data_IF_069536287197
#
_entry.id   IF_069536287197
#
_cell.length_a   1.000
_cell.length_b   1.000
_cell.length_c   1.000
_cell.angle_alpha   90.00
_cell.angle_beta   90.00
_cell.angle_gamma   90.00
#
_symmetry.space_group_name_H-M   'P 1'
#
loop_
_entity.id
_entity.type
_entity.pdbx_description
1 polymer ?
#
# COMPACT_ATOMS: atom_id res chain seq x y z
N UNK A 1 -7.11 -9.90 30.34
CA UNK A 1 -7.46 -9.33 28.83
C UNK A 1 -8.38 -10.84 28.33
N UNK A 2 -9.97 -9.89 27.43
CA UNK A 2 -10.47 -11.02 26.93
C UNK A 2 -9.69 -11.07 25.43
N UNK A 3 -9.67 -12.17 24.76
CA UNK A 3 -9.16 -12.81 23.24
C UNK A 3 -9.85 -11.18 22.52
N UNK A 4 -10.50 -11.50 22.33
CA UNK A 4 -11.29 -10.52 21.60
C UNK A 4 -10.72 -9.19 21.50
N UNK A 5 -10.85 -8.52 22.73
CA UNK A 5 -10.31 -7.19 23.08
C UNK A 5 -8.14 -7.12 22.43
N UNK A 6 -8.08 -8.03 22.70
CA UNK A 6 -6.46 -8.23 22.42
C UNK A 6 -6.30 -8.38 20.68
N UNK A 7 -6.96 -9.34 19.92
CA UNK A 7 -7.17 -9.24 18.80
C UNK A 7 -7.37 -7.70 17.92
N UNK A 8 -8.58 -7.53 18.71
CA UNK A 8 -9.50 -5.99 18.02
C UNK A 8 -7.87 -4.77 18.33
N UNK A 9 -7.44 -4.65 19.55
CA UNK A 9 -6.26 -3.76 19.96
C UNK A 9 -5.05 -3.97 18.16
N UNK A 10 -4.79 -5.20 18.41
CA UNK A 10 -3.78 -5.92 17.51
C UNK A 10 -4.23 -5.57 15.85
N UNK A 11 -5.54 -5.45 15.47
CA UNK A 11 -5.95 -5.56 14.39
C UNK A 11 -6.03 -3.63 14.37
N UNK A 12 -6.38 -3.22 15.20
CA UNK A 12 -6.32 -1.25 14.73
C UNK A 12 -5.62 -1.38 14.71
N UNK A 13 -4.13 -1.56 15.78
CA UNK A 13 -2.75 -1.05 15.53
C UNK A 13 -2.24 -1.38 14.56
N UNK A 14 -2.47 -2.36 13.93
CA UNK A 14 -2.00 -3.28 12.58
C UNK A 14 -2.05 -2.19 11.31
N UNK A 15 -3.43 -2.24 11.16
CA UNK A 15 -3.96 -1.43 10.44
C UNK A 15 -3.40 0.17 10.39
N UNK A 16 -3.01 1.02 11.49
CA UNK A 16 -2.53 2.65 11.53
C UNK A 16 -0.96 2.02 11.30
N UNK A 17 -0.35 1.47 11.31
CA UNK A 17 1.26 1.33 11.29
C UNK A 17 1.14 0.80 9.76
N UNK A 18 0.51 -0.11 9.58
CA UNK A 18 0.64 -0.87 8.14
C UNK A 18 0.08 0.08 7.12
N UNK A 19 -1.14 1.28 7.24
CA UNK A 19 -1.61 2.10 6.04
C UNK A 19 -0.97 3.52 6.39
N UNK A 20 -0.28 4.22 7.54
CA UNK A 20 0.51 5.08 7.40
C UNK A 20 0.86 5.82 6.67
N UNK A 21 2.47 4.99 6.11
CA UNK A 21 3.34 4.95 5.17
C UNK A 21 2.76 4.63 3.72
N UNK A 22 1.38 4.08 3.79
CA UNK A 22 0.80 4.32 2.25
C UNK A 22 0.34 5.61 2.23
N UNK A 23 0.50 6.67 3.21
CA UNK A 23 -0.26 7.98 2.77
C UNK A 23 1.19 8.79 2.09
N UNK A 24 2.27 8.38 3.38
CA UNK A 24 3.38 9.18 3.04
C UNK A 24 4.22 9.08 1.48
N UNK A 25 3.57 7.48 1.21
CA UNK A 25 4.27 7.50 -0.56
C UNK A 25 4.06 8.92 -1.12
N UNK A 26 2.93 9.63 -1.32
CA UNK A 26 2.72 10.28 -1.95
C UNK A 26 3.74 11.44 -2.31
N UNK A 27 4.08 11.69 -1.39
CA UNK A 27 5.13 12.70 -0.83
C UNK A 27 6.49 12.65 -1.07
N UNK A 28 6.87 11.53 -1.03
CA UNK A 28 8.17 10.66 -1.34
C UNK A 28 8.73 10.54 -2.72
N UNK A 29 6.94 10.07 -3.52
CA UNK A 29 7.58 10.16 -4.93
C UNK A 29 7.17 11.59 -5.53
N UNK A 30 6.68 12.40 -5.03
CA UNK A 30 6.58 13.56 -5.12
C UNK A 30 8.02 14.71 -5.38
N UNK A 31 8.68 14.49 -4.47
CA UNK A 31 9.89 15.05 -3.77
C UNK A 31 10.99 14.14 -4.55
N UNK A 32 10.22 12.70 -4.79
CA UNK A 32 11.55 11.88 -5.73
C UNK A 32 11.83 12.69 -7.17
N UNK A 33 10.02 12.88 -7.64
CA UNK A 33 9.79 13.29 -9.05
C UNK A 33 11.07 14.88 -9.16
N UNK A 34 10.20 15.29 -8.36
CA UNK A 34 11.10 17.00 -8.23
C UNK A 34 12.40 16.85 -8.37
N UNK A 35 13.25 16.18 -7.63
CA UNK A 35 14.55 15.51 -7.59
C UNK A 35 15.24 14.64 -8.47
N UNK A 36 15.53 14.57 -9.73
CA UNK A 36 15.74 13.58 -10.31
C UNK A 36 17.07 12.94 -9.67
N UNK A 37 17.84 13.36 -9.08
CA UNK A 37 19.22 13.05 -8.44
C UNK A 37 19.03 11.92 -7.63
N UNK A 38 17.64 12.47 -6.60
CA UNK A 38 17.21 11.58 -5.53
C UNK A 38 16.40 10.14 -5.54
N UNK A 39 15.82 10.70 -7.16
CA UNK A 39 14.91 9.53 -7.32
C UNK A 39 14.77 8.13 -7.20
N UNK A 40 15.98 7.50 -7.72
CA UNK A 40 16.40 5.79 -7.34
C UNK A 40 16.29 5.64 -5.61
N UNK A 41 16.61 6.57 -4.86
CA UNK A 41 16.89 6.33 -3.12
C UNK A 41 15.58 6.53 -3.03
N UNK A 42 14.41 8.13 -3.13
CA UNK A 42 13.31 7.68 -3.05
C UNK A 42 12.22 6.51 -3.36
N UNK A 43 12.41 5.69 -4.29
CA UNK A 43 12.01 4.56 -4.64
C UNK A 43 12.24 3.42 -3.83
N UNK A 44 13.48 3.23 -3.87
CA UNK A 44 14.28 2.51 -2.82
C UNK A 44 13.38 2.62 -1.33
N UNK A 45 13.09 3.38 -0.87
CA UNK A 45 12.61 3.94 0.40
C UNK A 45 11.36 3.03 0.42
N UNK A 46 10.64 3.70 -0.69
CA UNK A 46 9.01 3.22 -0.25
C UNK A 46 9.15 1.76 -0.70
N UNK A 47 10.22 1.41 -1.35
CA UNK A 47 9.96 -0.44 -1.02
C UNK A 47 10.31 -0.82 0.04
N UNK A 48 11.83 -0.67 0.51
CA UNK A 48 11.68 -0.79 1.97
C UNK A 48 10.49 -1.33 2.70
N UNK A 49 9.91 0.46 2.89
CA UNK A 49 8.59 0.51 3.55
C UNK A 49 7.88 -0.55 3.56
N UNK A 50 7.21 -0.91 2.09
CA UNK A 50 5.98 -1.81 1.66
C UNK A 50 6.71 -3.09 2.30
N UNK A 51 8.19 -3.57 1.49
CA UNK A 51 8.06 -4.83 2.25
C UNK A 51 8.94 -5.28 3.62
N UNK A 52 9.16 -4.00 4.14
CA UNK A 52 9.39 -4.78 5.75
C UNK A 52 8.20 -4.17 7.00
N UNK A 53 7.39 -3.28 6.45
CA UNK A 53 6.26 -3.29 7.10
C UNK A 53 5.12 -3.08 6.36
N UNK A 54 4.48 -2.11 5.10
CA UNK A 54 3.17 -2.53 5.11
C UNK A 54 2.66 -3.96 4.64
N UNK A 55 3.51 -4.60 3.96
CA UNK A 55 3.04 -6.03 3.33
C UNK A 55 2.81 -7.36 5.17
N UNK A 56 4.34 -7.22 5.73
CA UNK A 56 3.76 -8.16 6.68
C UNK A 56 2.79 -7.54 7.79
N UNK A 57 2.52 -6.17 8.02
CA UNK A 57 1.80 -5.73 8.88
C UNK A 57 -0.08 -6.30 8.00
N UNK A 58 -0.09 -6.17 6.82
CA UNK A 58 -1.21 -6.39 6.24
C UNK A 58 -1.70 -8.13 6.20
N UNK A 59 -0.60 -8.57 6.67
CA UNK A 59 -0.85 -10.17 6.70
C UNK A 59 -1.18 -10.41 8.49
N UNK A 60 -0.58 -9.43 8.37
CA UNK A 60 -1.17 -9.75 10.36
C UNK A 60 -2.48 -9.39 10.24
N UNK A 61 -3.14 -7.93 9.62
CA UNK A 61 -4.24 -7.62 9.79
C UNK A 61 -5.37 -8.55 9.14
N UNK A 62 -4.74 -9.46 7.81
CA UNK A 62 -5.82 -10.42 7.39
C UNK A 62 -6.13 -11.83 8.56
N UNK A 63 -4.90 -12.14 9.51
CA UNK A 63 -5.11 -12.91 10.53
C UNK A 63 -5.48 -12.55 11.37
N UNK A 64 -5.65 -11.35 11.84
CA UNK A 64 -6.45 -10.51 13.40
C UNK A 64 -7.72 -10.82 12.85
N UNK A 65 -8.22 -10.17 11.50
CA UNK A 65 -9.70 -10.24 11.12
C UNK A 65 -10.19 -11.29 10.86
N UNK A 66 -9.43 -12.36 10.49
CA UNK A 66 -10.06 -13.71 10.32
C UNK A 66 -10.22 -14.06 12.09
N UNK A 67 -9.61 -13.79 12.84
CA UNK A 67 -10.02 -13.75 14.36
C UNK A 67 -10.42 -13.54 14.90
N UNK A 68 -11.11 -11.77 14.69
CA UNK A 68 -12.27 -11.13 15.21
C UNK A 68 -13.44 -12.12 14.78
N UNK A 69 -13.79 -12.09 13.22
CA UNK A 69 -14.44 -13.12 13.02
C UNK A 69 -15.13 -14.35 13.13
N UNK A 70 -14.18 -15.17 13.69
CA UNK A 70 -14.18 -16.36 14.85
C UNK A 70 -14.73 -16.34 15.52
N UNK A 71 -14.18 -15.35 16.80
CA UNK A 71 -14.58 -15.38 17.91
C UNK A 71 -15.96 -14.11 18.30
N UNK A 72 -16.12 -13.53 17.47
CA UNK A 72 -17.52 -12.51 17.71
C UNK A 72 -18.88 -13.12 16.60
N UNK A 73 -19.63 -13.18 17.77
CA UNK A 73 -20.91 -13.73 17.06
C UNK A 73 -21.70 -12.75 15.99
N UNK A 74 -21.13 -12.27 14.63
CA UNK A 74 -21.61 -11.45 13.47
C UNK A 74 -22.30 -12.30 12.88
N UNK A 75 -23.49 -12.09 12.58
CA UNK A 75 -24.00 -12.77 11.26
C UNK A 75 -23.12 -12.50 10.15
N UNK A 76 -22.38 -13.18 9.41
CA UNK A 76 -21.52 -13.07 8.38
C UNK A 76 -22.33 -12.86 7.43
N UNK A 77 -23.89 -13.45 7.15
CA UNK A 77 -25.11 -13.54 5.71
C UNK A 77 -25.25 -12.13 5.94
N UNK A 78 -25.20 -11.13 6.99
CA UNK A 78 -26.11 -9.95 7.04
C UNK A 78 -24.97 -8.48 6.86
N UNK A 79 -23.54 -9.12 7.64
CA UNK A 79 -22.51 -8.15 7.14
C UNK A 79 -22.01 -8.31 5.95
N UNK A 80 -22.89 -7.00 4.93
CA UNK A 80 -22.32 -6.95 3.93
C UNK A 80 -21.06 -5.98 3.84
N UNK A 81 -20.86 -4.96 4.58
CA UNK A 81 -19.82 -3.91 5.13
C UNK A 81 -18.27 -4.67 5.38
N UNK A 82 -18.32 -6.39 5.93
CA UNK A 82 -17.59 -6.76 6.28
C UNK A 82 -16.92 -7.88 5.31
N UNK A 83 -18.29 -8.35 4.54
CA UNK A 83 -17.66 -9.03 3.19
C UNK A 83 -17.10 -8.00 1.98
N UNK A 84 -18.03 -7.23 1.89
CA UNK A 84 -17.30 -6.08 1.03
C UNK A 84 -15.61 -5.74 1.58
N UNK A 85 -15.64 -5.49 2.36
CA UNK A 85 -14.31 -5.19 3.00
C UNK A 85 -13.05 -6.24 2.70
N UNK A 86 -13.70 -7.09 3.07
CA UNK A 86 -12.74 -8.75 3.05
C UNK A 86 -12.79 -8.57 1.40
N UNK A 87 -13.46 -8.74 0.30
CA UNK A 87 -13.24 -8.72 -1.20
C UNK A 87 -12.18 -7.73 -1.85
N UNK A 88 -12.39 -6.03 -1.01
CA UNK A 88 -11.51 -5.20 -1.56
C UNK A 88 -10.57 -5.01 -0.70
N UNK A 89 -9.49 -5.54 0.46
CA UNK A 89 -8.66 -6.20 1.53
C UNK A 89 -7.85 -7.36 0.41
N UNK A 90 -8.70 -8.73 -0.13
CA UNK A 90 -7.92 -9.09 -0.98
C UNK A 90 -7.58 -8.69 -2.61
N UNK A 91 -8.09 -8.17 -2.99
CA UNK A 91 -8.14 -7.02 -3.85
C UNK A 91 -6.38 -6.46 -4.01
N UNK A 92 -6.80 -5.67 -2.94
CA UNK A 92 -5.60 -4.91 -2.81
C UNK A 92 -4.20 -5.90 -2.11
N UNK A 93 -4.09 -6.43 -1.52
CA UNK A 93 -3.18 -7.67 -1.12
C UNK A 93 -2.56 -8.13 -2.52
N UNK A 94 -3.21 -8.64 -3.47
CA UNK A 94 -3.39 -9.37 -4.87
C UNK A 94 -2.40 -8.19 -5.41
N UNK A 95 -3.39 -7.15 -5.28
CA UNK A 95 -2.44 -5.94 -6.33
C UNK A 95 -1.28 -5.60 -6.17
N UNK A 96 -1.37 -5.05 -4.71
CA UNK A 96 0.14 -5.15 -4.04
C UNK A 96 1.06 -5.86 -3.84
N UNK A 97 1.25 -6.82 -4.25
CA UNK A 97 2.40 -8.05 -4.32
C UNK A 97 2.67 -8.42 -5.38
N UNK A 98 1.08 -8.97 -6.36
CA UNK A 98 1.17 -9.17 -7.71
C UNK A 98 1.74 -8.34 -9.13
N UNK A 99 1.46 -7.14 -8.69
CA UNK A 99 1.26 -6.07 -9.71
C UNK A 99 2.08 -4.70 -9.60
N UNK A 100 1.85 -4.06 -8.11
CA UNK A 100 2.94 -3.00 -7.46
C UNK A 100 3.98 -3.02 -7.18
N UNK A 101 4.22 -4.00 -6.46
CA UNK A 101 5.81 -4.57 -5.95
C UNK A 101 6.60 -4.84 -7.00
N UNK A 102 6.22 -5.31 -8.33
CA UNK A 102 7.38 -5.94 -9.05
C UNK A 102 7.67 -4.52 -10.06
N UNK A 103 6.39 -3.73 -10.04
CA UNK A 103 6.47 -2.33 -10.99
C UNK A 103 7.51 -1.46 -10.63
N UNK A 104 7.32 -1.08 -8.93
CA UNK A 104 8.50 -0.43 -8.17
C UNK A 104 9.79 -1.24 -8.68
N UNK A 105 10.19 -2.23 -8.24
CA UNK A 105 11.56 -2.56 -8.33
C UNK A 105 11.95 -2.68 -9.71
N UNK A 106 11.05 -2.70 -10.64
CA UNK A 106 11.49 -2.82 -12.35
C UNK A 106 11.80 -1.05 -12.75
N UNK A 107 11.51 -0.07 -11.80
CA UNK A 107 11.84 1.47 -11.79
C UNK A 107 13.19 1.75 -11.28
N UNK A 108 12.91 0.88 -9.79
CA UNK A 108 14.17 0.91 -9.47
C UNK A 108 15.63 0.83 -9.93
N UNK A 109 15.06 -0.38 -10.88
CA UNK A 109 16.47 -0.95 -11.76
C UNK A 109 17.15 0.22 -13.00
N UNK A 110 15.61 0.39 -13.54
CA UNK A 110 15.54 1.28 -14.59
C UNK A 110 16.11 2.56 -14.70
N UNK A 111 16.09 3.13 -13.02
CA UNK A 111 16.50 4.37 -12.51
C UNK A 111 17.76 4.22 -11.66
N UNK A 112 18.93 3.06 -12.09
CA UNK A 112 19.61 2.81 -10.94
C UNK A 112 21.20 3.71 -11.92
N UNK A 113 21.32 3.66 -12.93
CA UNK A 113 22.02 4.47 -14.18
C UNK A 113 21.85 6.32 -13.23
N UNK A 114 22.79 6.14 -12.86
CA UNK A 114 23.48 7.53 -11.91
C UNK A 114 23.03 8.72 -12.18
N UNK A 115 23.52 9.76 -11.83
CA UNK A 115 23.39 11.14 -12.74
C UNK A 115 24.22 11.13 -13.75
N UNK A 116 23.58 11.88 -14.79
CA UNK A 116 24.12 12.11 -16.10
C UNK A 116 25.22 13.09 -15.84
N UNK A 117 26.13 12.64 -16.61
CA UNK A 117 27.70 13.27 -16.42
C UNK A 117 27.41 14.82 -16.55
N UNK A 118 28.52 15.13 -15.76
CA UNK A 118 28.08 16.98 -15.48
C UNK A 118 28.45 17.73 -17.13
N UNK A 119 27.33 18.76 -17.19
CA UNK A 119 27.46 18.77 -18.64
C UNK A 119 26.42 18.41 -19.59
N UNK A 120 26.11 17.03 -19.58
CA UNK A 120 24.85 16.46 -20.47
C UNK A 120 23.72 17.80 -20.19
N UNK A 121 23.12 18.19 -21.51
CA UNK A 121 22.06 18.01 -21.11
C UNK A 121 20.64 17.53 -20.50
N UNK A 122 19.79 18.10 -20.07
CA UNK A 122 18.82 17.45 -19.25
C UNK A 122 17.65 16.81 -19.85
N UNK A 123 18.24 15.61 -20.89
CA UNK A 123 16.64 15.10 -21.70
C UNK A 123 16.16 14.58 -20.50
N UNK A 124 15.09 14.51 -20.62
CA UNK A 124 13.95 14.18 -19.48
C UNK A 124 14.10 12.25 -19.66
N UNK A 125 13.29 11.71 -18.59
CA UNK A 125 13.17 10.25 -18.65
C UNK A 125 13.17 9.54 -20.06
N UNK A 126 13.36 8.61 -20.28
CA UNK A 126 13.28 7.78 -21.44
C UNK A 126 11.92 7.56 -21.22
N UNK A 127 10.94 7.39 -22.26
CA UNK A 127 9.50 7.07 -22.46
C UNK A 127 9.36 5.69 -21.85
N UNK A 128 9.88 4.68 -21.66
CA UNK A 128 9.50 3.71 -20.71
C UNK A 128 9.51 4.11 -19.37
N UNK A 129 10.58 4.47 -19.04
CA UNK A 129 10.89 5.17 -17.91
C UNK A 129 9.45 6.12 -17.34
N UNK A 130 9.10 6.61 -17.93
CA UNK A 130 8.26 7.82 -18.00
C UNK A 130 6.90 6.91 -17.84
N UNK A 131 6.31 5.85 -18.70
CA UNK A 131 5.36 5.36 -18.75
C UNK A 131 4.99 4.39 -17.65
N UNK A 132 6.44 3.53 -17.24
CA UNK A 132 6.51 2.85 -15.46
C UNK A 132 5.91 3.66 -14.60
N UNK A 133 6.91 4.88 -14.33
CA UNK A 133 6.06 5.89 -13.09
C UNK A 133 4.81 5.96 -12.42
N UNK A 134 3.82 6.52 -14.22
CA UNK A 134 2.73 6.91 -14.22
C UNK A 134 1.64 5.75 -14.04
N UNK A 135 2.26 4.03 -14.48
CA UNK A 135 1.81 3.05 -14.27
C UNK A 135 2.00 2.83 -12.42
N UNK A 136 3.50 2.87 -11.96
CA UNK A 136 3.20 2.94 -10.57
C UNK A 136 2.73 3.65 -9.86
N UNK A 137 2.51 5.12 -9.85
CA UNK A 137 1.44 6.17 -9.36
C UNK A 137 -0.02 5.97 -9.42
N UNK A 138 -0.24 5.59 -10.53
CA UNK A 138 -1.52 5.22 -10.61
C UNK A 138 -2.03 3.53 -9.76
N UNK A 139 -1.46 2.68 -9.48
CA UNK A 139 -1.11 1.85 -8.69
C UNK A 139 -1.34 1.95 -7.48
N UNK A 140 -0.56 3.04 -7.37
CA UNK A 140 -0.88 3.49 -5.28
C UNK A 140 -1.68 4.33 -5.35
N UNK A 141 -2.44 5.11 -6.62
CA UNK A 141 -3.64 5.73 -6.17
C UNK A 141 -4.97 4.83 -5.66
N UNK A 142 -5.03 3.41 -6.90
CA UNK A 142 -5.57 2.79 -6.33
C UNK A 142 -5.76 2.12 -4.95
N UNK A 143 -4.06 1.94 -5.07
CA UNK A 143 -4.56 1.06 -3.12
C UNK A 143 -4.52 2.16 -2.57
N UNK A 144 -4.06 3.26 -2.53
CA UNK A 144 -4.92 4.15 -1.45
C UNK A 144 -6.52 4.51 -1.36
N UNK A 145 -7.13 4.49 -2.16
CA UNK A 145 -8.42 4.46 -2.81
C UNK A 145 -9.39 3.33 -2.22
N UNK A 146 -8.62 2.01 -2.60
CA UNK A 146 -8.98 0.53 -1.93
C UNK A 146 -9.30 0.83 -0.10
N UNK A 147 -7.79 1.37 0.57
CA UNK A 147 -7.44 1.44 1.85
C UNK A 147 -8.57 2.39 2.67
N UNK A 148 -9.03 3.48 1.69
CA UNK A 148 -9.83 4.32 2.26
C UNK A 148 -10.90 3.84 2.44
N UNK A 149 -11.23 3.04 1.30
CA UNK A 149 -12.88 2.37 1.14
C UNK A 149 -13.18 1.01 2.32
N UNK A 150 -12.45 0.42 2.58
CA UNK A 150 -11.70 -0.48 3.36
C UNK A 150 -11.96 0.33 4.57
N UNK A 151 -11.43 1.21 5.20
CA UNK A 151 -11.40 1.81 6.44
C UNK A 151 -13.00 2.22 7.07
N UNK A 152 -13.37 2.71 5.23
CA UNK A 152 -14.61 3.75 6.12
C UNK A 152 -15.62 2.46 6.01
N UNK A 153 -15.69 1.57 5.42
CA UNK A 153 -16.83 0.38 5.69
C UNK A 153 -16.19 -0.35 6.97
N UNK A 154 -14.99 -0.41 7.64
CA UNK A 154 -14.81 -0.79 8.46
C UNK A 154 -15.31 -0.47 10.12
N UNK A 155 -15.23 1.09 9.48
CA UNK A 155 -15.34 2.22 10.70
C UNK A 155 -17.36 2.46 10.73
N UNK A 156 -17.97 3.14 9.68
CA UNK A 156 -19.01 3.61 9.19
C UNK A 156 -20.12 2.02 9.47
N UNK A 157 -19.94 1.06 9.07
CA UNK A 157 -20.31 -0.45 9.02
C UNK A 157 -21.88 -0.55 8.55
N UNK A 158 -22.20 0.54 7.06
CA UNK A 158 -23.07 1.01 6.66
C UNK A 158 -24.31 -0.40 6.67
N UNK A 159 -25.32 -0.80 6.80
CA UNK A 159 -26.79 -1.12 6.83
C UNK A 159 -26.72 -2.26 8.13
N UNK A 160 -25.83 -1.82 9.13
CA UNK A 160 -25.92 -2.90 10.55
C UNK A 160 -26.64 -1.83 11.13
#
# INVERSE_FOLDING_TARGET
>A
MDLVRVLLFLHVLGAIIAFGPTFSHRFIGAMGGAEPMHRNFALRVSEKLAGTQTIPLAIVQGVTGIGLILTTEIDFGKAIWLQTSIVLYAIAIWYAMGVQTPAVKRLIEMTAGGPPPVGAAASGPPPEVAATVRRVQQGGMLLGALVVAIVFLMVVKPGV
#
